data_IF_410978168354
#
_entry.id   IF_410978168354
#
_cell.length_a   1.000
_cell.length_b   1.000
_cell.length_c   1.000
_cell.angle_alpha   90.00
_cell.angle_beta   90.00
_cell.angle_gamma   90.00
#
_symmetry.space_group_name_H-M   'P 1'
#
loop_
_entity.id
_entity.type
_entity.pdbx_description
1 polymer ?
#
# COMPACT_ATOMS: atom_id res chain seq x y z
N UNK A 1 -20.37 11.41 27.61
CA UNK A 1 -21.23 12.33 28.37
C UNK A 1 -22.39 12.25 27.91
N UNK A 2 -23.40 11.78 27.82
CA UNK A 2 -24.63 10.81 27.13
C UNK A 2 -25.65 11.10 28.79
N UNK A 3 -25.69 12.10 29.26
CA UNK A 3 -26.15 12.63 30.81
C UNK A 3 -27.39 12.56 31.10
N UNK A 4 -28.13 13.17 29.97
CA UNK A 4 -29.82 13.01 29.81
C UNK A 4 -30.52 12.08 29.14
N UNK A 5 -31.33 10.98 29.49
CA UNK A 5 -32.12 10.28 28.75
C UNK A 5 -32.95 11.26 27.84
N UNK A 6 -33.35 10.90 27.33
CA UNK A 6 -34.55 11.28 26.39
C UNK A 6 -35.57 11.21 27.73
N UNK A 7 -36.00 12.13 27.81
CA UNK A 7 -37.84 12.19 28.43
C UNK A 7 -38.97 11.34 27.89
N UNK A 8 -39.26 10.35 28.38
CA UNK A 8 -40.07 9.34 27.88
C UNK A 8 -41.40 10.16 27.12
N UNK A 9 -41.66 10.50 26.05
CA UNK A 9 -42.82 11.18 25.47
C UNK A 9 -43.63 10.00 24.68
N UNK A 10 -44.72 10.49 23.83
CA UNK A 10 -45.94 9.06 23.28
C UNK A 10 -44.73 8.64 21.89
N UNK A 11 -43.75 9.17 21.71
CA UNK A 11 -42.90 9.12 20.96
C UNK A 11 -41.55 8.72 20.74
N UNK A 12 -41.07 7.45 21.54
CA UNK A 12 -39.50 7.16 22.13
C UNK A 12 -38.73 6.97 21.23
N UNK A 13 -38.73 6.82 19.52
CA UNK A 13 -38.18 6.59 18.61
C UNK A 13 -37.91 7.97 17.95
N UNK A 14 -38.67 8.89 17.87
CA UNK A 14 -38.53 10.47 17.39
C UNK A 14 -37.57 10.93 18.63
N UNK A 15 -37.84 11.27 19.53
CA UNK A 15 -37.12 11.34 21.11
C UNK A 15 -35.74 11.03 20.72
N UNK A 16 -35.57 9.89 20.47
CA UNK A 16 -34.17 9.10 20.13
C UNK A 16 -33.42 9.42 18.89
N UNK A 17 -34.31 9.81 17.98
CA UNK A 17 -33.31 10.25 16.49
C UNK A 17 -33.41 12.07 16.83
N UNK A 18 -34.39 12.72 17.17
CA UNK A 18 -33.81 14.18 18.05
C UNK A 18 -32.53 14.12 18.62
N UNK A 19 -32.71 13.17 20.23
CA UNK A 19 -31.69 13.23 20.91
C UNK A 19 -30.19 13.01 19.97
N UNK A 20 -30.50 12.16 18.79
CA UNK A 20 -28.88 11.95 18.28
C UNK A 20 -28.45 13.24 17.34
N UNK A 21 -29.59 13.89 16.81
CA UNK A 21 -29.33 15.14 15.39
C UNK A 21 -29.15 15.89 16.03
N UNK A 22 -28.76 16.55 17.34
CA UNK A 22 -28.77 17.29 18.10
C UNK A 22 -26.93 17.80 17.86
N UNK A 23 -26.66 19.37 16.83
CA UNK A 23 -25.60 19.59 16.56
C UNK A 23 -24.45 19.73 17.71
N UNK A 24 -23.92 19.30 18.99
CA UNK A 24 -23.31 19.14 20.11
C UNK A 24 -23.11 18.16 19.54
N UNK A 25 -23.65 16.92 19.50
CA UNK A 25 -23.60 15.66 19.77
C UNK A 25 -22.89 14.76 18.28
N UNK A 26 -23.67 15.53 17.26
CA UNK A 26 -22.71 15.24 15.77
C UNK A 26 -21.67 15.85 16.08
N UNK A 27 -21.13 16.67 16.42
CA UNK A 27 -19.87 17.65 16.46
C UNK A 27 -18.99 16.44 17.24
N UNK A 28 -19.27 16.19 18.62
CA UNK A 28 -18.91 14.81 19.48
C UNK A 28 -18.82 14.14 18.41
N UNK A 29 -19.62 13.28 17.85
CA UNK A 29 -19.14 11.71 16.84
C UNK A 29 -18.46 12.34 16.33
N UNK A 30 -18.18 13.38 15.36
CA UNK A 30 -17.29 13.72 14.39
C UNK A 30 -15.82 13.66 15.18
N UNK A 31 -15.70 14.35 16.36
CA UNK A 31 -14.24 14.12 17.28
C UNK A 31 -13.55 12.67 17.55
N UNK A 32 -14.87 12.03 17.83
CA UNK A 32 -14.45 10.57 17.76
C UNK A 32 -14.25 10.04 17.21
N UNK A 33 -14.95 10.18 15.95
CA UNK A 33 -14.17 9.35 14.65
C UNK A 33 -12.78 9.81 14.22
N UNK A 34 -12.44 11.00 14.50
CA UNK A 34 -10.79 11.80 14.13
C UNK A 34 -10.01 10.85 15.59
N UNK A 35 -10.61 10.99 16.30
CA UNK A 35 -9.88 10.97 17.46
C UNK A 35 -9.37 8.93 17.06
N UNK A 36 -10.54 8.53 16.93
CA UNK A 36 -10.25 7.14 16.26
C UNK A 36 -9.28 6.97 15.41
N UNK A 37 -9.35 7.22 14.00
CA UNK A 37 -8.43 7.00 13.07
C UNK A 37 -7.16 7.59 13.75
N UNK A 38 -6.88 8.73 14.08
CA UNK A 38 -5.50 9.62 14.67
C UNK A 38 -4.84 8.61 15.75
N UNK A 39 -5.29 8.13 16.71
CA UNK A 39 -5.08 7.44 17.96
C UNK A 39 -5.46 5.93 18.53
N UNK A 40 -6.18 5.17 17.42
CA UNK A 40 -6.44 3.86 17.86
C UNK A 40 -5.42 2.55 17.18
N UNK A 41 -5.11 3.06 15.85
CA UNK A 41 -4.01 2.39 15.63
C UNK A 41 -2.35 2.18 16.49
N UNK A 42 -2.20 3.79 17.16
CA UNK A 42 -0.99 3.73 17.81
C UNK A 42 -1.61 2.89 19.36
N UNK A 43 -2.64 2.83 19.61
CA UNK A 43 -3.14 2.19 21.36
C UNK A 43 -3.24 0.78 20.81
N UNK A 44 -3.63 0.31 20.28
CA UNK A 44 -3.49 -0.81 19.59
C UNK A 44 -2.73 -1.42 19.19
N UNK A 45 -1.44 -1.16 18.98
CA UNK A 45 -0.38 -1.51 18.05
C UNK A 45 0.38 -1.28 19.70
N UNK A 46 0.39 -0.53 20.75
CA UNK A 46 1.07 -0.45 21.87
C UNK A 46 0.60 -2.24 22.25
N UNK A 47 -0.60 -2.11 22.93
CA UNK A 47 -1.18 -2.83 23.26
C UNK A 47 -0.84 -4.57 22.88
N UNK A 48 -0.30 -4.93 21.20
CA UNK A 48 -0.16 -6.07 20.83
C UNK A 48 1.35 -6.41 21.44
N UNK A 49 2.16 -5.39 21.40
CA UNK A 49 3.34 -5.40 21.47
C UNK A 49 3.74 -5.60 22.64
N UNK A 50 2.96 -4.62 23.82
CA UNK A 50 2.66 -5.89 25.50
C UNK A 50 2.13 -7.23 25.15
N UNK A 51 1.08 -7.59 24.53
CA UNK A 51 0.87 -8.75 24.89
C UNK A 51 2.06 -10.06 24.61
N UNK A 52 2.95 -9.29 23.58
CA UNK A 52 3.81 -10.45 22.88
C UNK A 52 4.99 -10.08 23.88
N UNK A 53 5.80 -8.81 24.59
CA UNK A 53 6.50 -8.77 25.66
C UNK A 53 5.86 -9.77 26.89
N UNK A 54 4.72 -9.81 27.06
CA UNK A 54 4.69 -10.49 28.43
C UNK A 54 4.44 -12.10 27.80
N UNK A 55 3.79 -12.50 26.39
CA UNK A 55 4.31 -13.86 26.06
C UNK A 55 5.79 -14.58 25.80
N UNK A 56 6.67 -13.29 25.48
CA UNK A 56 8.11 -13.81 25.99
C UNK A 56 8.53 -14.15 27.35
N UNK A 57 7.84 -13.21 28.28
CA UNK A 57 8.40 -12.86 29.90
C UNK A 57 8.24 -14.26 29.96
N UNK A 58 7.25 -15.32 29.74
CA UNK A 58 6.17 -16.03 30.72
C UNK A 58 6.47 -17.44 29.81
N UNK A 59 6.81 -17.58 28.44
CA UNK A 59 7.05 -18.63 28.03
C UNK A 59 8.76 -18.66 27.15
N UNK A 60 9.10 -17.73 26.93
CA UNK A 60 10.03 -17.50 26.37
C UNK A 60 10.30 -16.94 24.91
N UNK A 61 11.69 -16.55 24.24
CA UNK A 61 11.43 -15.92 22.89
C UNK A 61 11.24 -17.75 22.20
N UNK A 62 10.32 -16.97 20.98
CA UNK A 62 10.15 -17.65 19.72
C UNK A 62 11.72 -17.64 18.86
N UNK A 63 11.80 -19.11 18.63
CA UNK A 63 13.16 -19.35 17.26
C UNK A 63 12.62 -20.26 17.05
N UNK A 64 13.47 -20.19 15.81
CA UNK A 64 13.36 -21.69 14.75
C UNK A 64 12.93 -23.17 15.50
N UNK A 65 11.68 -23.84 14.69
CA UNK A 65 11.92 -25.16 15.42
C UNK A 65 11.06 -26.00 14.36
N UNK A 66 11.29 -27.13 14.19
CA UNK A 66 11.07 -28.15 13.46
C UNK A 66 9.41 -28.41 13.72
N UNK A 67 8.54 -29.20 13.18
CA UNK A 67 7.22 -29.10 13.44
C UNK A 67 6.75 -29.95 14.43
N UNK A 68 7.32 -30.91 14.44
CA UNK A 68 7.38 -31.99 15.15
C UNK A 68 7.83 -31.94 17.03
N UNK A 69 8.57 -31.04 17.22
CA UNK A 69 9.43 -30.75 17.92
C UNK A 69 8.32 -29.22 18.88
N UNK A 70 7.76 -28.92 17.89
CA UNK A 70 7.08 -27.62 18.28
C UNK A 70 6.70 -27.81 19.67
N UNK A 71 6.47 -27.06 20.74
CA UNK A 71 5.11 -27.15 21.69
C UNK A 71 4.66 -26.36 21.26
N UNK A 72 2.83 -26.65 21.83
CA UNK A 72 1.83 -26.58 21.53
C UNK A 72 1.56 -24.92 22.37
N UNK A 73 2.22 -24.71 23.13
CA UNK A 73 2.21 -22.97 23.33
C UNK A 73 3.25 -22.16 22.43
N UNK A 74 4.00 -22.83 22.02
CA UNK A 74 4.89 -21.53 21.35
C UNK A 74 4.01 -21.56 20.09
N UNK A 75 3.21 -22.58 19.37
CA UNK A 75 2.69 -22.81 17.97
C UNK A 75 1.42 -21.70 18.44
N UNK A 76 0.85 -21.58 19.59
CA UNK A 76 -0.19 -21.02 20.34
C UNK A 76 0.29 -19.35 20.37
N UNK A 77 1.00 -19.11 20.86
CA UNK A 77 2.20 -17.96 21.10
C UNK A 77 2.32 -17.32 19.39
N UNK A 78 2.77 -18.06 18.59
CA UNK A 78 3.02 -17.66 16.91
C UNK A 78 1.89 -16.88 16.43
N UNK A 79 0.78 -18.35 16.82
CA UNK A 79 -0.58 -17.99 15.94
C UNK A 79 -1.14 -17.28 16.75
N UNK A 80 -1.15 -16.50 17.72
CA UNK A 80 -1.50 -15.53 19.03
C UNK A 80 -1.08 -14.14 18.20
N UNK A 81 0.09 -13.80 18.21
CA UNK A 81 0.68 -12.74 17.71
C UNK A 81 0.36 -12.11 15.99
N UNK A 82 0.44 -13.32 15.67
CA UNK A 82 0.03 -13.30 14.01
C UNK A 82 -1.46 -12.61 13.68
N UNK A 83 -2.24 -13.42 14.45
CA UNK A 83 -3.80 -12.97 14.62
C UNK A 83 -3.86 -11.46 15.49
N UNK A 84 -3.15 -11.30 15.91
CA UNK A 84 -3.40 -9.64 16.78
C UNK A 84 -2.45 -8.84 16.07
N UNK A 85 -1.38 -8.92 15.05
CA UNK A 85 -1.28 -7.66 14.12
C UNK A 85 -0.38 -8.91 12.96
N UNK A 86 -1.78 -8.95 12.40
CA UNK A 86 -1.59 -9.50 10.88
C UNK A 86 -0.59 -8.20 9.77
N UNK A 87 -0.09 -8.35 9.25
CA UNK A 87 0.31 -7.61 8.02
C UNK A 87 -0.71 -6.27 7.75
N UNK A 88 -1.31 -6.28 7.70
CA UNK A 88 -2.10 -4.83 7.14
C UNK A 88 -3.03 -4.00 8.08
N UNK A 89 -2.78 -4.86 9.77
CA UNK A 89 -2.44 -3.99 10.43
C UNK A 89 -1.39 -3.50 10.81
N UNK A 90 -0.59 -3.70 10.79
CA UNK A 90 0.66 -3.05 10.78
C UNK A 90 0.62 -1.84 9.64
N UNK A 91 0.18 -2.03 8.75
CA UNK A 91 0.32 -0.96 7.59
C UNK A 91 -0.26 0.34 8.22
N UNK A 92 -1.55 0.07 8.99
CA UNK A 92 -2.62 1.24 9.74
C UNK A 92 -2.01 1.96 10.32
N UNK A 93 -0.67 1.33 11.16
CA UNK A 93 0.32 2.41 12.47
C UNK A 93 1.49 3.04 11.71
N UNK A 94 2.38 2.01 10.38
CA UNK A 94 3.34 2.67 9.76
C UNK A 94 2.88 3.71 8.74
N UNK A 95 1.63 3.38 8.18
CA UNK A 95 1.23 4.12 7.14
C UNK A 95 1.04 6.12 7.48
N UNK A 96 0.45 6.11 9.30
CA UNK A 96 0.47 7.41 9.99
C UNK A 96 1.76 8.18 10.15
N UNK A 97 3.13 7.51 9.80
CA UNK A 97 4.76 8.01 9.77
C UNK A 97 4.66 8.42 7.79
N UNK A 98 4.04 7.85 6.91
CA UNK A 98 4.02 7.94 5.61
C UNK A 98 4.90 7.24 5.23
N UNK A 99 6.12 7.59 4.28
CA UNK A 99 7.23 7.28 3.17
C UNK A 99 7.78 7.00 3.95
N UNK A 100 8.21 7.54 5.53
CA UNK A 100 9.63 7.09 6.32
C UNK A 100 9.19 5.68 6.81
N UNK A 101 10.47 4.49 5.96
CA UNK A 101 10.34 2.95 6.20
C UNK A 101 11.44 2.67 7.32
N UNK A 102 12.05 4.00 8.47
CA UNK A 102 12.20 3.82 9.27
C UNK A 102 11.23 3.34 10.82
N UNK A 103 9.95 4.06 10.70
CA UNK A 103 8.94 3.48 11.09
C UNK A 103 8.24 2.07 11.30
N UNK A 104 8.37 2.11 10.10
CA UNK A 104 8.33 0.32 9.75
C UNK A 104 9.34 -0.71 10.36
N UNK A 105 10.43 -0.51 10.24
CA UNK A 105 11.81 -0.72 10.87
C UNK A 105 11.35 -1.19 12.47
N UNK A 106 11.24 -0.21 12.95
CA UNK A 106 10.75 -0.35 14.43
C UNK A 106 9.94 -0.75 14.78
N UNK A 107 9.20 -0.60 14.06
CA UNK A 107 7.68 -1.85 14.27
C UNK A 107 7.75 -3.13 14.33
N UNK A 108 8.80 -3.72 13.37
CA UNK A 108 9.05 -5.01 13.25
C UNK A 108 9.47 -5.35 14.35
N UNK A 109 11.14 -4.47 14.63
CA UNK A 109 11.66 -4.76 15.88
C UNK A 109 11.30 -5.26 16.99
N UNK A 110 9.84 -4.24 17.14
CA UNK A 110 9.24 -4.57 18.37
C UNK A 110 8.73 -5.97 18.54
N UNK A 111 8.48 -6.59 16.83
CA UNK A 111 7.29 -7.09 16.78
C UNK A 111 8.49 -8.63 16.81
N UNK A 112 9.58 -8.48 17.48
CA UNK A 112 10.79 -9.57 17.25
C UNK A 112 11.56 -9.64 15.97
N UNK A 113 11.61 -9.29 15.15
CA UNK A 113 12.25 -9.24 13.59
C UNK A 113 13.61 -8.27 14.11
N UNK A 114 14.73 -9.05 13.22
CA UNK A 114 15.90 -8.53 13.46
C UNK A 114 15.79 -7.18 11.71
N UNK A 115 15.90 -5.90 11.79
CA UNK A 115 16.16 -5.27 10.82
C UNK A 115 17.28 -4.64 10.97
N UNK A 116 17.89 -4.39 10.08
CA UNK A 116 19.02 -3.19 9.69
C UNK A 116 18.21 -1.68 9.79
N UNK A 117 19.31 -0.74 9.28
CA UNK A 117 18.93 0.54 8.83
C UNK A 117 18.72 0.80 7.33
N UNK A 118 17.67 1.64 7.34
CA UNK A 118 17.64 2.28 5.62
C UNK A 118 17.27 1.10 4.47
N UNK A 119 16.49 0.23 5.06
CA UNK A 119 15.43 -0.76 4.65
C UNK A 119 14.49 0.49 4.12
N UNK A 120 13.90 -0.10 2.52
CA UNK A 120 12.89 0.03 2.32
C UNK A 120 11.68 -1.08 1.82
N UNK A 121 10.93 -0.51 2.63
CA UNK A 121 9.23 -1.12 2.67
C UNK A 121 8.18 -0.56 1.79
N UNK A 122 7.62 -0.93 0.97
CA UNK A 122 6.74 -1.02 0.03
C UNK A 122 5.26 -0.64 0.94
N UNK A 123 4.67 0.59 -0.06
CA UNK A 123 3.36 0.48 0.54
C UNK A 123 2.37 -0.47 0.51
N UNK A 124 2.27 -1.36 -0.28
CA UNK A 124 1.92 -2.79 0.04
C UNK A 124 2.34 -3.56 0.21
N UNK A 125 3.67 -3.51 1.36
CA UNK A 125 4.47 -4.26 2.08
C UNK A 125 4.86 -6.18 1.45
N UNK A 126 6.29 -6.20 1.74
CA UNK A 126 5.94 -7.96 1.74
C UNK A 126 4.74 -8.52 2.67
N UNK A 127 4.48 -9.19 2.45
CA UNK A 127 3.44 -10.81 3.52
C UNK A 127 4.62 -11.23 4.49
N UNK A 128 4.20 -11.23 5.71
CA UNK A 128 5.36 -11.66 6.70
C UNK A 128 5.18 -13.01 7.06
N UNK A 129 5.28 -14.03 7.28
CA UNK A 129 4.91 -15.29 8.11
C UNK A 129 4.31 -14.87 9.24
N UNK A 130 5.91 -15.09 9.92
CA UNK A 130 6.57 -14.69 11.68
C UNK A 130 7.47 -13.99 11.51
N UNK A 131 6.83 -12.89 12.52
CA UNK A 131 8.22 -11.15 12.37
C UNK A 131 9.35 -12.06 13.62
N UNK A 132 9.38 -12.88 14.18
CA UNK A 132 10.33 -13.08 15.09
C UNK A 132 11.08 -14.22 14.18
N UNK A 133 10.99 -14.41 12.60
CA UNK A 133 11.68 -15.15 12.15
C UNK A 133 12.54 -14.73 10.85
N UNK A 134 12.57 -13.20 10.73
CA UNK A 134 12.59 -12.28 9.80
C UNK A 134 14.28 -11.63 10.47
N UNK A 135 15.54 -11.86 9.59
CA UNK A 135 16.40 -11.08 9.85
C UNK A 135 16.80 -10.55 8.70
N UNK A 136 16.78 -8.95 8.86
CA UNK A 136 17.15 -8.18 7.30
C UNK A 136 18.08 -7.43 7.08
N UNK A 137 18.82 -7.47 6.80
CA UNK A 137 20.40 -6.27 6.82
C UNK A 137 20.16 -5.26 6.60
N UNK A 138 21.07 -4.14 6.47
CA UNK A 138 21.27 -2.56 6.16
C UNK A 138 20.67 -2.47 4.17
N UNK A 139 20.00 -1.47 4.19
CA UNK A 139 19.89 -0.67 3.10
C UNK A 139 18.94 -1.53 2.02
N UNK A 140 18.53 -2.51 2.08
CA UNK A 140 17.53 -3.66 1.69
C UNK A 140 16.52 -2.92 1.34
N UNK A 141 16.31 -3.67 -0.25
CA UNK A 141 14.83 -2.92 -1.14
C UNK A 141 13.74 -3.64 -0.93
N UNK A 142 12.69 -4.18 -0.86
CA UNK A 142 11.54 -5.00 -1.02
C UNK A 142 10.91 -4.16 -1.76
N UNK A 143 10.06 -5.08 -2.92
CA UNK A 143 9.49 -4.64 -4.06
C UNK A 143 8.18 -5.35 -3.37
N UNK A 144 6.84 -5.29 -4.36
CA UNK A 144 5.34 -4.48 -3.60
C UNK A 144 5.08 -6.02 -3.38
N UNK A 145 4.23 -6.56 -2.52
CA UNK A 145 3.71 -8.15 -2.37
C UNK A 145 4.36 -9.36 -2.55
N UNK A 146 5.94 -9.04 -2.22
CA UNK A 146 6.86 -9.95 -2.12
C UNK A 146 6.64 -10.44 -0.78
N UNK A 147 7.08 -12.31 -0.55
CA UNK A 147 6.13 -12.95 -0.06
C UNK A 147 7.52 -14.19 1.00
N UNK A 148 7.35 -13.75 2.02
CA UNK A 148 8.43 -13.71 3.16
C UNK A 148 7.62 -15.15 4.35
N UNK A 149 7.74 -16.58 3.36
CA UNK A 149 7.33 -17.55 4.30
C UNK A 149 8.58 -17.97 5.10
N UNK A 150 8.33 -17.96 6.43
CA UNK A 150 9.06 -18.60 7.51
C UNK A 150 8.65 -19.76 8.29
N UNK A 151 7.39 -20.38 7.89
CA UNK A 151 6.85 -21.24 8.81
C UNK A 151 5.97 -22.50 7.36
N UNK A 152 5.90 -23.62 7.27
CA UNK A 152 4.91 -24.86 6.76
C UNK A 152 5.05 -26.05 7.20
N UNK A 153 4.51 -27.02 6.86
CA UNK A 153 4.12 -28.16 6.87
C UNK A 153 5.25 -28.90 7.95
N UNK A 154 6.40 -28.58 7.43
CA UNK A 154 7.81 -29.29 7.92
C UNK A 154 8.35 -28.51 9.10
N UNK A 155 8.23 -26.95 9.31
CA UNK A 155 8.86 -26.30 10.62
C UNK A 155 9.11 -24.72 10.19
N UNK A 156 9.19 -24.47 10.79
CA UNK A 156 9.64 -23.14 11.36
C UNK A 156 11.24 -22.50 11.32
N UNK A 157 11.99 -21.58 10.04
CA UNK A 157 13.02 -21.63 9.82
C UNK A 157 13.29 -20.13 9.70
N UNK A 158 14.24 -19.70 9.78
CA UNK A 158 14.21 -17.77 10.00
C UNK A 158 14.87 -17.80 8.17
N UNK A 159 14.43 -16.68 7.95
CA UNK A 159 14.50 -16.32 6.72
C UNK A 159 15.50 -15.25 6.86
N UNK A 160 16.66 -14.70 6.37
CA UNK A 160 18.19 -14.09 6.56
C UNK A 160 18.10 -13.05 4.73
N UNK A 161 17.95 -12.08 5.15
CA UNK A 161 18.16 -11.45 3.97
C UNK A 161 19.45 -10.08 4.16
N UNK A 162 20.69 -10.61 3.29
CA UNK A 162 22.13 -9.54 3.72
C UNK A 162 21.58 -8.33 3.19
N UNK A 163 23.10 -7.50 3.43
CA UNK A 163 22.87 -6.23 3.13
C UNK A 163 22.66 -5.20 1.78
N UNK A 164 21.86 -4.74 1.21
CA UNK A 164 21.98 -4.05 0.24
C UNK A 164 21.19 -5.10 -1.29
N UNK A 165 20.34 -6.09 -0.82
CA UNK A 165 19.85 -6.81 -1.36
C UNK A 165 19.13 -6.17 -1.65
N UNK A 166 18.42 -6.76 -3.11
CA UNK A 166 16.75 -5.90 -3.70
C UNK A 166 15.93 -7.59 -3.55
N UNK A 167 14.44 -7.64 -2.79
CA UNK A 167 13.74 -7.91 -3.18
C UNK A 167 12.51 -8.10 -4.20
N UNK A 168 12.75 -7.83 -5.31
CA UNK A 168 11.47 -7.50 -6.13
C UNK A 168 10.33 -7.71 -6.28
N UNK A 169 9.21 -7.21 -6.46
CA UNK A 169 7.55 -7.65 -6.87
C UNK A 169 7.84 -8.88 -6.50
N UNK A 170 6.59 -10.04 -5.87
CA UNK A 170 5.87 -10.86 -5.63
C UNK A 170 6.87 -11.78 -5.37
N UNK A 171 8.33 -11.77 -5.63
CA UNK A 171 9.34 -12.59 -4.74
C UNK A 171 9.27 -13.41 -3.65
N UNK A 172 9.58 -14.71 -3.88
CA UNK A 172 8.98 -15.93 -2.68
C UNK A 172 9.95 -15.95 -1.79
N UNK A 173 10.18 -15.57 -0.54
CA UNK A 173 11.26 -16.18 -0.27
C UNK A 173 10.62 -17.74 1.04
N UNK A 174 11.03 -18.82 0.34
CA UNK A 174 10.59 -19.84 1.65
C UNK A 174 12.03 -20.16 3.36
N UNK A 175 10.98 -20.98 3.91
CA UNK A 175 11.50 -20.83 5.24
C UNK A 175 13.13 -21.47 5.32
N UNK A 176 13.87 -20.81 5.63
CA UNK A 176 15.64 -21.61 6.16
C UNK A 176 16.06 -20.68 4.58
N UNK A 177 15.82 -19.55 3.98
CA UNK A 177 16.96 -18.86 2.80
C UNK A 177 17.42 -18.14 3.81
N UNK A 178 19.05 -18.06 3.12
CA UNK A 178 20.05 -16.86 3.05
C UNK A 178 19.77 -16.44 1.70
N UNK A 179 19.30 -15.13 1.52
CA UNK A 179 19.72 -13.94 0.21
C UNK A 179 21.16 -13.19 1.03
N UNK A 180 22.40 -13.63 0.18
CA UNK A 180 23.29 -12.94 0.36
C UNK A 180 23.73 -11.35 0.05
N UNK A 181 24.81 -11.15 0.59
CA UNK A 181 24.81 -9.38 0.14
C UNK A 181 24.30 -8.96 -1.26
N UNK A 182 24.22 -7.98 -1.51
CA UNK A 182 23.68 -7.60 -3.16
C UNK A 182 23.40 -8.41 -3.91
N UNK A 183 22.40 -8.99 -3.31
CA UNK A 183 21.64 -10.18 -4.38
C UNK A 183 20.49 -9.32 -4.90
N UNK A 184 20.01 -10.15 -6.22
CA UNK A 184 18.70 -9.34 -6.68
C UNK A 184 17.75 -10.69 -7.33
N UNK A 185 16.98 -10.23 -6.31
CA UNK A 185 16.10 -11.23 -6.95
C UNK A 185 14.66 -10.82 -7.64
N UNK A 186 14.57 -11.31 -8.85
CA UNK A 186 13.85 -10.14 -9.79
C UNK A 186 11.99 -10.85 -9.19
N UNK A 187 11.57 -9.85 -10.03
CA UNK A 187 9.97 -10.09 -9.90
C UNK A 187 9.48 -11.44 -9.67
N UNK A 188 8.94 -12.09 -8.85
CA UNK A 188 8.25 -13.44 -9.41
C UNK A 188 9.14 -14.32 -9.19
N UNK A 189 10.66 -14.25 -8.65
CA UNK A 189 11.62 -15.22 -7.93
C UNK A 189 11.17 -16.21 -7.09
N UNK A 190 10.77 -17.22 -7.08
CA UNK A 190 11.05 -18.53 -6.39
C UNK A 190 11.95 -19.01 -5.48
N UNK A 191 12.20 -18.80 -4.32
CA UNK A 191 13.47 -19.28 -3.41
C UNK A 191 13.50 -20.89 -3.19
N UNK A 192 14.27 -21.78 -2.94
CA UNK A 192 13.81 -22.97 -2.56
C UNK A 192 14.57 -23.46 -0.93
N UNK A 193 13.57 -23.56 -0.26
CA UNK A 193 13.81 -23.65 1.45
C UNK A 193 14.57 -24.40 1.75
N UNK A 194 15.93 -23.37 2.71
CA UNK A 194 17.14 -23.79 3.19
C UNK A 194 17.90 -23.13 2.49
N UNK A 195 17.75 -22.93 1.09
CA UNK A 195 19.21 -23.01 0.22
C UNK A 195 19.51 -21.30 0.47
N UNK A 196 21.44 -21.31 -0.14
CA UNK A 196 22.06 -19.93 0.53
C UNK A 196 21.65 -19.30 -1.06
N UNK A 197 21.73 -18.15 -1.51
CA UNK A 197 21.78 -17.60 -2.60
C UNK A 197 23.17 -16.36 -2.28
N UNK A 198 24.15 -16.71 -3.32
CA UNK A 198 25.31 -16.28 -3.51
C UNK A 198 25.20 -14.55 -3.56
N UNK A 199 25.87 -14.14 -3.20
CA UNK A 199 26.37 -12.61 -2.75
C UNK A 199 26.66 -11.96 -4.35
N UNK A 200 26.18 -10.81 -4.87
CA UNK A 200 25.69 -9.91 -5.75
C UNK A 200 25.52 -11.00 -7.26
N UNK A 201 24.50 -11.80 -6.86
CA UNK A 201 23.99 -12.74 -7.73
C UNK A 201 22.81 -12.49 -8.00
N UNK A 202 22.09 -12.48 -9.49
CA UNK A 202 20.46 -12.08 -10.18
C UNK A 202 20.30 -13.45 -10.23
N UNK A 203 18.83 -13.63 -9.69
CA UNK A 203 18.04 -14.90 -9.91
C UNK A 203 16.41 -14.52 -9.69
N UNK A 204 15.83 -15.10 -10.98
CA UNK A 204 14.57 -14.69 -11.58
C UNK A 204 14.02 -15.79 -11.64
N UNK A 205 12.78 -15.72 -11.79
CA UNK A 205 11.74 -17.07 -12.46
C UNK A 205 11.32 -17.92 -11.12
N UNK A 206 10.91 -18.97 -11.65
CA UNK A 206 10.41 -20.13 -11.06
C UNK A 206 10.83 -21.78 -12.21
N UNK A 207 11.78 -22.48 -11.67
CA UNK A 207 12.06 -23.44 -12.41
C UNK A 207 12.40 -24.62 -11.50
N UNK A 208 11.60 -25.59 -11.68
CA UNK A 208 11.92 -26.60 -10.95
C UNK A 208 12.10 -26.90 -9.00
N UNK A 209 11.02 -25.88 -8.58
CA UNK A 209 11.16 -25.43 -7.54
C UNK A 209 12.10 -24.63 -7.03
N UNK A 210 12.41 -23.28 -8.12
CA UNK A 210 13.44 -22.82 -7.47
C UNK A 210 14.08 -21.84 -8.42
N UNK A 211 14.65 -20.43 -8.49
CA UNK A 211 15.19 -19.12 -9.50
C UNK A 211 16.46 -19.50 -9.84
N UNK A 212 16.53 -19.37 -11.20
CA UNK A 212 17.66 -19.33 -12.10
C UNK A 212 18.03 -18.37 -12.27
N UNK A 213 19.43 -18.43 -12.37
CA UNK A 213 20.49 -17.79 -11.72
C UNK A 213 21.01 -16.88 -13.01
N UNK A 214 20.74 -15.71 -13.32
CA UNK A 214 21.05 -15.25 -14.27
C UNK A 214 22.58 -14.48 -14.49
N UNK A 215 22.99 -14.18 -13.26
CA UNK A 215 24.44 -13.85 -13.48
C UNK A 215 25.38 -13.80 -12.00
N UNK A 216 26.22 -14.65 -11.60
CA UNK A 216 26.89 -14.44 -10.48
C UNK A 216 27.48 -13.58 -11.07
N UNK A 217 28.00 -12.58 -9.47
CA UNK A 217 28.86 -11.67 -9.27
C UNK A 217 30.38 -11.93 -9.99
N UNK A 218 30.61 -13.45 -10.39
CA UNK A 218 31.89 -13.69 -10.55
C UNK A 218 32.08 -14.54 -12.03
N UNK A 219 31.78 -13.27 -13.09
CA UNK A 219 31.98 -14.04 -14.44
C UNK A 219 33.76 -13.84 -14.85
N UNK A 220 34.47 -14.44 -14.44
CA UNK A 220 36.05 -15.08 -15.65
C UNK A 220 35.95 -14.40 -16.84
N UNK A 221 36.62 -13.88 -17.16
CA UNK A 221 36.27 -13.42 -18.66
C UNK A 221 37.02 -14.13 -19.67
N UNK A 222 35.80 -15.50 -20.03
CA UNK A 222 35.73 -16.96 -21.02
C UNK A 222 36.58 -15.39 -22.24
N UNK A 223 37.45 -15.89 -22.67
CA UNK A 223 38.36 -15.30 -24.15
C UNK A 223 37.39 -16.42 -24.93
N UNK A 224 36.49 -15.62 -25.56
CA UNK A 224 35.49 -16.74 -26.88
C UNK A 224 36.37 -15.79 -27.87
N UNK A 225 37.18 -17.44 -28.11
CA UNK A 225 38.14 -17.16 -29.93
C UNK A 225 37.08 -17.15 -30.62
N UNK A 226 36.55 -15.83 -31.23
CA UNK A 226 36.07 -16.26 -32.95
C UNK A 226 36.10 -14.99 -33.23
N UNK A 227 36.47 -14.78 -34.87
CA UNK A 227 35.91 -14.47 -36.10
C UNK A 227 36.59 -12.70 -36.01
N UNK A 228 37.32 -11.98 -36.47
CA UNK A 228 37.60 -10.98 -36.81
C UNK A 228 36.34 -10.12 -37.08
N UNK A 229 35.47 -9.40 -36.54
CA UNK A 229 34.77 -8.05 -37.11
C UNK A 229 35.44 -7.17 -36.26
N UNK A 230 36.28 -6.09 -36.55
CA UNK A 230 37.07 -5.10 -35.93
C UNK A 230 35.68 -3.67 -35.55
N UNK A 231 34.98 -4.11 -34.37
CA UNK A 231 34.16 -2.96 -33.55
C UNK A 231 35.41 -1.78 -33.46
N UNK A 232 35.10 -0.58 -33.29
CA UNK A 232 36.19 0.55 -32.77
C UNK A 232 36.48 1.19 -31.53
N UNK A 233 37.09 0.51 -30.64
CA UNK A 233 37.09 0.79 -29.25
C UNK A 233 37.10 2.17 -28.79
N UNK A 234 35.84 2.85 -28.71
CA UNK A 234 35.70 4.23 -27.49
C UNK A 234 35.93 3.94 -26.58
N UNK A 235 37.11 4.89 -25.87
CA UNK A 235 37.95 4.59 -24.80
C UNK A 235 36.45 6.00 -23.97
N UNK A 236 36.63 5.55 -22.47
CA UNK A 236 35.77 6.01 -21.64
C UNK A 236 36.37 7.86 -20.84
N UNK A 237 37.52 8.06 -22.23
CA UNK A 237 37.48 9.45 -21.35
C UNK A 237 36.94 10.91 -22.11
N UNK A 238 36.38 10.33 -23.41
CA UNK A 238 35.39 11.90 -24.16
C UNK A 238 34.25 12.32 -24.05
N UNK A 239 33.96 11.93 -22.87
CA UNK A 239 32.67 12.84 -22.48
C UNK A 239 32.96 13.55 -21.08
N UNK A 240 33.76 14.14 -20.51
CA UNK A 240 34.35 14.93 -19.34
C UNK A 240 35.08 16.31 -20.28
N UNK A 241 34.55 17.60 -20.13
CA UNK A 241 35.30 18.86 -20.49
C UNK A 241 35.24 19.44 -22.15
N UNK A 242 34.84 20.54 -22.68
CA UNK A 242 34.91 21.61 -21.90
C UNK A 242 33.72 22.92 -21.75
N UNK A 243 33.11 23.36 -20.71
CA UNK A 243 33.77 24.43 -20.71
C UNK A 243 34.05 24.94 -19.42
N UNK A 244 35.34 26.17 -18.92
CA UNK A 244 36.01 26.25 -17.69
C UNK A 244 35.11 27.11 -16.95
N UNK A 245 35.52 26.75 -15.80
CA UNK A 245 35.09 28.29 -14.89
C UNK A 245 35.18 28.02 -13.21
N UNK A 246 35.75 28.37 -12.61
CA UNK A 246 36.07 28.59 -10.77
C UNK A 246 35.73 26.79 -9.89
N UNK A 247 36.95 26.88 -9.23
CA UNK A 247 37.83 26.64 -7.98
C UNK A 247 36.94 26.12 -6.70
N UNK A 248 37.37 24.78 -6.15
CA UNK A 248 37.82 24.33 -5.10
C UNK A 248 36.42 24.90 -3.81
N UNK A 249 35.90 24.03 -3.43
CA UNK A 249 36.60 23.61 -2.46
C UNK A 249 35.79 22.28 -1.90
N UNK A 250 36.20 21.44 -1.73
CA UNK A 250 36.04 20.01 -0.74
C UNK A 250 35.67 20.33 0.72
N UNK A 251 34.36 19.81 0.73
CA UNK A 251 33.73 19.41 2.34
C UNK A 251 33.33 18.05 2.58
N UNK A 252 33.40 17.92 3.73
CA UNK A 252 33.01 16.34 4.14
C UNK A 252 31.43 16.05 4.50
N UNK A 253 31.34 14.62 4.36
CA UNK A 253 29.83 14.58 4.25
C UNK A 253 29.23 14.54 5.65
N UNK A 254 28.94 15.35 6.20
CA UNK A 254 27.86 15.24 7.48
C UNK A 254 26.28 15.68 6.89
N UNK A 255 25.88 14.29 6.45
CA UNK A 255 24.35 14.61 5.81
C UNK A 255 23.31 14.27 6.51
N UNK A 256 23.51 15.35 7.90
CA UNK A 256 22.30 15.75 9.32
C UNK A 256 22.23 16.78 9.15
N UNK A 257 23.48 17.83 9.09
CA UNK A 257 23.63 19.40 10.00
C UNK A 257 22.45 19.64 8.71
N UNK A 258 21.96 19.74 7.57
CA UNK A 258 21.60 20.46 6.76
C UNK A 258 20.18 20.72 6.28
N UNK A 259 19.34 20.59 7.98
CA UNK A 259 17.88 20.34 8.05
C UNK A 259 17.82 21.37 9.02
N UNK A 260 18.61 22.24 9.73
CA UNK A 260 17.83 23.49 10.22
C UNK A 260 18.79 24.84 10.27
N UNK A 261 19.68 25.04 8.90
CA UNK A 261 20.17 26.53 8.38
C UNK A 261 19.70 26.84 7.20
N UNK A 262 18.83 27.37 7.86
CA UNK A 262 18.48 29.11 6.18
C UNK A 262 17.04 28.89 6.07
N UNK A 263 16.22 29.80 6.04
CA UNK A 263 15.49 30.54 5.35
C UNK A 263 14.07 30.38 5.94
N UNK A 264 13.05 31.47 6.39
CA UNK A 264 11.77 31.94 6.87
C UNK A 264 11.03 31.10 5.75
N UNK A 265 10.94 30.99 4.65
CA UNK A 265 10.46 30.74 3.67
C UNK A 265 9.72 28.85 3.55
N UNK A 266 10.80 28.20 4.53
CA UNK A 266 11.06 26.46 4.04
C UNK A 266 9.87 26.18 4.60
N UNK A 267 8.50 26.65 6.04
CA UNK A 267 7.79 26.53 6.81
C UNK A 267 6.74 26.52 6.62
N UNK A 268 6.21 27.00 5.40
CA UNK A 268 4.42 26.45 4.83
C UNK A 268 4.39 25.42 3.79
N UNK A 269 6.05 24.94 3.26
CA UNK A 269 6.09 23.91 2.80
C UNK A 269 6.75 22.25 3.37
N UNK A 270 7.00 22.15 4.76
CA UNK A 270 7.18 21.65 5.51
C UNK A 270 5.57 21.87 5.76
N UNK A 271 4.69 22.68 6.43
CA UNK A 271 3.71 22.47 6.79
C UNK A 271 2.29 21.58 5.89
N UNK A 272 2.74 22.08 4.58
CA UNK A 272 1.21 21.62 3.66
C UNK A 272 2.35 20.45 3.49
N UNK A 273 3.45 20.28 3.60
CA UNK A 273 3.70 18.15 3.45
C UNK A 273 3.35 17.52 4.94
N UNK A 274 3.33 18.19 5.71
CA UNK A 274 2.52 17.47 7.16
C UNK A 274 0.93 16.94 6.84
N UNK A 275 0.44 18.55 6.36
CA UNK A 275 -0.94 18.29 6.23
C UNK A 275 -1.77 17.54 4.95
N UNK A 276 -0.86 17.42 3.94
CA UNK A 276 -1.24 16.47 2.82
C UNK A 276 -0.45 15.04 3.87
N UNK A 277 -0.10 14.69 4.49
CA UNK A 277 0.47 13.47 4.83
C UNK A 277 -0.34 12.90 6.32
N UNK A 278 -1.13 14.13 6.86
CA UNK A 278 -1.46 12.95 8.04
C UNK A 278 -3.00 13.78 7.50
N UNK A 279 -3.38 14.96 7.15
CA UNK A 279 -4.68 15.11 6.36
C UNK A 279 -5.53 14.24 5.94
N UNK A 280 -5.32 13.82 5.24
CA UNK A 280 -6.24 12.76 3.98
C UNK A 280 -6.98 12.15 4.82
N UNK A 281 -6.38 10.86 5.85
CA UNK A 281 -7.38 10.00 6.71
C UNK A 281 -8.38 10.25 7.47
N UNK A 282 -7.95 11.15 8.36
CA UNK A 282 -9.45 11.89 9.10
C UNK A 282 -10.56 12.76 7.97
N UNK A 283 -9.80 13.57 7.11
CA UNK A 283 -10.95 13.82 5.95
C UNK A 283 -11.38 13.07 5.45
N UNK A 284 -11.15 11.83 5.20
CA UNK A 284 -11.70 10.69 4.43
C UNK A 284 -12.53 10.27 5.60
N UNK A 285 -12.04 10.13 6.55
CA UNK A 285 -13.27 9.22 7.76
C UNK A 285 -14.41 10.22 7.75
N UNK A 286 -14.36 11.78 8.30
CA UNK A 286 -15.12 12.85 8.15
C UNK A 286 -16.28 12.76 6.57
N UNK A 287 -15.64 13.13 5.26
CA UNK A 287 -16.11 12.78 4.65
C UNK A 287 -17.32 11.87 4.50
N UNK A 288 -17.02 10.53 4.43
CA UNK A 288 -17.65 9.15 4.25
C UNK A 288 -18.68 9.00 5.15
N UNK A 289 -18.82 9.69 6.44
CA UNK A 289 -19.51 9.40 7.45
C UNK A 289 -20.78 10.82 7.05
N UNK A 290 -20.29 11.94 6.74
CA UNK A 290 -21.43 12.75 6.01
C UNK A 290 -22.60 12.24 5.62
N UNK A 291 -22.46 11.22 4.63
CA UNK A 291 -24.22 10.41 4.17
C UNK A 291 -24.19 10.04 5.04
N UNK A 292 -23.91 9.22 6.33
CA UNK A 292 -24.50 8.33 6.76
C UNK A 292 -25.33 9.66 7.91
N UNK A 293 -24.69 10.11 8.82
CA UNK A 293 -25.17 11.72 9.80
C UNK A 293 -26.03 12.39 8.92
N UNK A 294 -25.99 12.95 8.15
CA UNK A 294 -26.53 14.21 7.22
C UNK A 294 -28.09 12.93 6.77
N UNK A 295 -28.03 11.70 6.35
CA UNK A 295 -29.33 10.76 6.13
C UNK A 295 -30.09 10.96 7.39
N UNK A 296 -29.65 10.71 8.71
CA UNK A 296 -30.33 10.98 10.05
C UNK A 296 -31.03 11.79 10.02
N UNK A 297 -30.09 13.38 9.95
CA UNK A 297 -30.49 14.66 10.26
C UNK A 297 -31.91 14.42 9.33
N UNK A 298 -31.72 14.29 8.15
CA UNK A 298 -32.58 14.77 6.80
C UNK A 298 -33.97 14.08 7.19
N UNK A 299 -34.14 13.14 7.82
CA UNK A 299 -35.37 12.45 7.97
C UNK A 299 -35.42 12.91 9.24
N UNK A 300 -34.87 13.33 10.72
CA UNK A 300 -35.31 14.31 11.54
C UNK A 300 -36.43 15.18 10.94
N UNK A 301 -35.36 16.23 10.34
CA UNK A 301 -36.13 17.27 9.62
C UNK A 301 -37.51 17.10 9.09
N UNK A 302 -37.37 16.00 8.42
CA UNK A 302 -38.46 15.75 7.31
C UNK A 302 -39.86 15.76 7.97
N UNK A 303 -39.69 14.25 9.51
CA UNK A 303 -40.65 14.12 10.08
C UNK A 303 -40.77 15.04 11.40
N UNK A 304 -39.99 15.89 11.68
CA UNK A 304 -40.61 17.53 12.04
C UNK A 304 -41.32 18.02 11.43
N UNK A 305 -41.17 18.30 10.35
CA UNK A 305 -41.66 18.95 9.24
C UNK A 305 -43.07 19.23 9.06
N UNK A 306 -43.36 18.01 8.64
CA UNK A 306 -43.90 17.28 7.68
C UNK A 306 -45.14 16.05 7.92
N UNK A 307 -44.59 15.27 9.26
CA UNK A 307 -45.25 14.09 9.82
C UNK A 307 -45.81 14.50 10.63
N UNK A 308 -47.17 13.39 11.10
CA UNK A 308 -47.94 13.90 12.36
C UNK A 308 -47.52 13.09 13.23
N UNK A 309 -47.34 13.39 14.38
CA UNK A 309 -46.80 12.22 16.00
C UNK A 309 -47.47 11.41 16.23
N UNK A 310 -48.88 11.17 15.75
CA UNK A 310 -49.80 10.58 17.20
C UNK A 310 -50.45 8.94 15.95
N UNK A 311 -49.62 8.85 15.12
CA UNK A 311 -49.57 7.34 13.87
C UNK A 311 -49.50 6.29 14.79
N UNK A 312 -49.17 6.48 15.95
CA UNK A 312 -48.16 4.91 16.51
C UNK A 312 -46.79 4.57 15.78
N UNK A 313 -46.12 3.79 16.75
CA UNK A 313 -44.64 3.25 16.85
C UNK A 313 -44.51 2.86 15.51
N UNK A 314 -45.07 1.86 14.64
CA UNK A 314 -44.56 1.22 13.71
C UNK A 314 -44.71 2.61 12.53
N UNK A 315 -45.51 3.15 12.44
CA UNK A 315 -45.75 4.34 11.44
C UNK A 315 -44.42 5.45 11.80
N UNK A 316 -43.80 5.47 12.89
CA UNK A 316 -42.45 6.23 13.19
C UNK A 316 -41.62 5.80 12.67
N UNK A 317 -41.28 3.81 13.15
CA UNK A 317 -40.46 3.34 12.27
C UNK A 317 -40.18 3.13 11.27
N UNK A 318 -41.36 2.96 10.26
CA UNK A 318 -41.34 2.89 8.83
C UNK A 318 -40.90 3.71 8.18
N UNK A 319 -41.52 4.83 8.53
CA UNK A 319 -41.31 6.22 7.55
C UNK A 319 -39.81 6.69 7.79
N UNK A 320 -39.48 6.16 9.24
CA UNK A 320 -37.73 6.65 9.89
C UNK A 320 -37.31 5.95 8.61
N UNK A 321 -37.04 4.65 9.00
CA UNK A 321 -36.55 3.62 8.14
C UNK A 321 -36.50 3.78 6.43
N UNK A 322 -37.16 4.15 5.67
CA UNK A 322 -37.78 4.65 4.40
C UNK A 322 -37.23 5.96 3.82
N UNK A 323 -37.55 6.97 4.55
CA UNK A 323 -36.81 8.11 4.70
C UNK A 323 -35.06 8.27 4.47
N UNK A 324 -34.98 7.58 5.71
CA UNK A 324 -32.97 6.98 6.07
C UNK A 324 -32.53 6.17 5.18
N UNK A 325 -33.62 5.51 4.09
CA UNK A 325 -32.73 4.43 3.43
C UNK A 325 -32.96 4.99 1.92
N UNK A 326 -33.80 5.55 1.81
CA UNK A 326 -33.34 6.81 0.46
C UNK A 326 -32.77 7.91 0.56
N UNK A 327 -32.54 8.62 1.54
CA UNK A 327 -31.24 9.37 2.03
C UNK A 327 -29.97 9.09 2.02
N UNK A 328 -29.82 7.91 2.88
CA UNK A 328 -28.20 7.29 2.40
C UNK A 328 -27.63 6.94 1.01
N UNK A 329 -29.06 6.03 0.26
CA UNK A 329 -28.44 5.79 -1.21
C UNK A 329 -28.42 6.96 -1.64
N UNK A 330 -28.98 8.51 -1.74
CA UNK A 330 -28.58 9.30 -2.58
C UNK A 330 -27.24 9.94 -2.13
N UNK A 331 -27.54 10.55 -0.71
CA UNK A 331 -26.21 11.24 -0.04
C UNK A 331 -25.26 10.35 -0.19
N UNK A 332 -24.52 8.72 -0.15
CA UNK A 332 -23.63 7.85 -0.14
C UNK A 332 -23.67 7.60 -1.88
N UNK A 333 -24.35 7.67 -3.11
CA UNK A 333 -24.36 8.02 -4.41
C UNK A 333 -23.23 9.22 -4.99
N UNK A 334 -23.87 10.48 -4.48
CA UNK A 334 -23.72 11.67 -5.11
C UNK A 334 -21.94 11.92 -4.24
N UNK A 335 -21.90 11.14 -3.26
CA UNK A 335 -20.25 11.60 -2.65
C UNK A 335 -19.65 10.43 -3.28
N UNK A 336 -19.85 9.10 -4.17
CA UNK A 336 -19.55 8.25 -4.93
C UNK A 336 -19.02 8.87 -6.22
N UNK A 337 -19.89 9.52 -6.73
CA UNK A 337 -19.62 10.36 -7.62
C UNK A 337 -18.53 11.72 -7.92
N UNK A 338 -18.65 12.69 -6.37
CA UNK A 338 -18.31 13.61 -6.14
C UNK A 338 -16.55 13.44 -5.92
N UNK A 339 -16.94 12.63 -5.13
CA UNK A 339 -14.87 11.96 -4.87
C UNK A 339 -14.15 11.80 -6.84
N UNK A 340 -14.86 10.37 -7.22
CA UNK A 340 -14.34 10.07 -8.29
C UNK A 340 -14.18 11.46 -9.15
N UNK A 341 -15.14 12.60 -9.94
CA UNK A 341 -14.83 13.62 -10.06
C UNK A 341 -13.62 14.29 -9.59
N UNK A 342 -13.69 14.26 -8.16
CA UNK A 342 -12.27 15.06 -7.80
C UNK A 342 -10.75 14.78 -8.23
N UNK A 343 -11.11 13.17 -8.23
CA UNK A 343 -9.99 12.48 -8.46
C UNK A 343 -9.60 12.57 -9.63
N UNK A 344 -10.58 12.40 -10.58
CA UNK A 344 -9.82 12.98 -12.02
C UNK A 344 -9.40 14.22 -12.29
N UNK A 345 -10.31 15.40 -12.03
CA UNK A 345 -10.03 16.72 -11.84
C UNK A 345 -8.43 16.71 -10.97
N UNK A 346 -8.09 16.39 -9.83
CA UNK A 346 -7.17 16.60 -8.99
C UNK A 346 -5.76 15.77 -10.59
N UNK A 347 -5.77 14.98 -10.71
CA UNK A 347 -4.85 13.99 -11.60
C UNK A 347 -4.73 15.30 -12.99
N UNK A 348 -5.87 15.46 -13.86
CA UNK A 348 -5.46 16.64 -14.70
C UNK A 348 -5.00 18.05 -14.21
N UNK A 349 -5.47 18.99 -13.24
CA UNK A 349 -5.18 20.23 -12.52
C UNK A 349 -3.73 19.91 -12.13
N UNK A 350 -3.05 18.70 -11.37
CA UNK A 350 -1.92 19.06 -11.01
C UNK A 350 -1.01 17.80 -11.65
N UNK A 351 -1.45 16.90 -12.26
CA UNK A 351 -0.44 16.01 -13.00
C UNK A 351 -0.62 16.51 -14.81
N UNK A 352 -1.65 16.76 -15.21
CA UNK A 352 -1.36 16.88 -17.05
C UNK A 352 -1.40 15.40 -17.00
N UNK A 353 -0.44 15.37 -18.68
CA UNK A 353 -0.42 13.99 -18.96
C UNK A 353 0.99 13.46 -19.13
N UNK A 354 1.21 12.69 -18.19
CA UNK A 354 2.50 11.72 -18.38
C UNK A 354 3.09 11.97 -19.75
N UNK A 355 4.26 11.72 -19.47
CA UNK A 355 5.52 11.49 -20.85
C UNK A 355 6.31 10.83 -20.67
N UNK A 356 6.64 9.47 -21.72
CA UNK A 356 7.74 8.41 -21.27
C UNK A 356 8.99 9.26 -21.10
N UNK A 357 10.10 8.71 -20.04
CA UNK A 357 11.47 9.60 -20.11
C UNK A 357 11.93 8.91 -19.03
N UNK A 358 13.25 9.03 -18.22
CA UNK A 358 13.57 9.04 -17.38
C UNK A 358 13.44 10.20 -16.55
N UNK A 359 13.39 10.07 -14.97
CA UNK A 359 13.23 10.52 -14.52
C UNK A 359 14.21 10.16 -12.59
N UNK A 360 14.94 11.18 -12.68
CA UNK A 360 15.59 10.88 -11.35
C UNK A 360 15.07 11.44 -10.26
N UNK A 361 14.98 10.55 -9.14
CA UNK A 361 14.03 10.79 -7.77
C UNK A 361 14.77 12.07 -7.01
N UNK A 362 15.25 12.58 -7.30
CA UNK A 362 16.26 13.87 -6.56
C UNK A 362 15.75 15.53 -7.51
N UNK A 363 15.33 15.20 -8.98
CA UNK A 363 13.90 16.29 -9.25
C UNK A 363 12.77 16.41 -8.36
N UNK A 364 12.60 17.29 -7.33
CA UNK A 364 11.87 18.07 -6.66
C UNK A 364 10.55 18.22 -6.93
N UNK A 365 10.26 17.90 -8.14
CA UNK A 365 9.06 18.13 -8.80
C UNK A 365 7.87 16.82 -9.32
N UNK A 366 9.07 15.74 -9.21
CA UNK A 366 8.56 14.02 -9.69
C UNK A 366 7.98 13.50 -8.64
N UNK A 367 8.90 13.74 -7.60
CA UNK A 367 8.45 13.15 -6.04
C UNK A 367 7.34 13.96 -5.55
N UNK A 368 6.73 15.12 -5.67
CA UNK A 368 5.73 15.88 -4.76
C UNK A 368 4.61 14.83 -6.11
N UNK A 369 4.90 14.84 -7.11
CA UNK A 369 3.33 14.41 -8.35
C UNK A 369 3.39 13.12 -8.18
N UNK A 370 4.23 12.27 -8.04
CA UNK A 370 4.11 10.72 -7.74
C UNK A 370 3.83 9.85 -6.40
N UNK A 371 4.03 10.85 -5.58
CA UNK A 371 3.92 11.00 -4.03
C UNK A 371 2.29 11.09 -3.92
N UNK A 372 1.42 12.46 -4.44
CA UNK A 372 0.02 12.54 -4.51
C UNK A 372 -0.77 11.65 -5.00
N UNK A 373 -0.41 10.79 -6.47
CA UNK A 373 -0.84 10.12 -7.27
C UNK A 373 -1.02 8.64 -6.76
N UNK A 374 -0.14 8.23 -5.65
CA UNK A 374 0.12 6.81 -5.12
C UNK A 374 -1.07 7.62 -3.48
N UNK A 375 -1.09 8.24 -2.80
CA UNK A 375 -1.76 8.68 -1.77
C UNK A 375 -3.01 9.00 -1.81
N UNK A 376 -3.56 9.14 -3.09
CA UNK A 376 -4.94 9.46 -3.69
C UNK A 376 -5.60 8.56 -3.89
N UNK A 377 -5.26 7.49 -4.36
CA UNK A 377 -5.50 5.64 -4.96
C UNK A 377 -6.27 5.45 -3.40
N UNK A 378 -5.02 5.33 -2.47
CA UNK A 378 -5.66 4.92 -0.59
C UNK A 378 -6.38 5.26 -0.42
N UNK A 379 -6.66 6.97 -0.33
CA UNK A 379 -8.81 7.40 -0.46
C UNK A 379 -9.55 7.06 -1.09
N UNK A 380 -9.66 6.58 -2.30
CA UNK A 380 -10.48 5.58 -2.83
C UNK A 380 -10.42 4.20 -3.12
N UNK A 381 -9.93 3.94 -2.60
CA UNK A 381 -9.84 2.41 -2.34
C UNK A 381 -10.23 2.06 -0.79
N UNK A 382 -10.14 3.28 0.21
CA UNK A 382 -10.34 2.81 1.75
C UNK A 382 -11.68 2.85 2.43
N UNK A 383 -12.47 2.94 1.15
CA UNK A 383 -13.84 3.84 2.16
C UNK A 383 -15.27 3.35 1.51
N UNK A 384 -15.10 1.76 1.13
CA UNK A 384 -16.37 1.24 0.92
C UNK A 384 -15.68 -0.39 1.53
N UNK A 385 -16.34 -0.73 2.74
CA UNK A 385 -15.90 -1.76 3.99
C UNK A 385 -15.11 -3.32 3.43
N UNK A 386 -15.43 -2.87 2.12
CA UNK A 386 -14.38 -5.03 1.23
C UNK A 386 -13.82 -4.35 -0.06
N UNK A 387 -13.94 -3.20 -0.58
CA UNK A 387 -13.72 -3.13 -2.12
C UNK A 387 -13.39 -1.38 -2.48
N UNK A 388 -13.90 -0.62 -2.06
CA UNK A 388 -13.47 1.17 -2.48
C UNK A 388 -14.83 1.07 -3.51
N UNK A 389 -14.96 2.38 -3.98
CA UNK A 389 -15.97 2.58 -4.65
C UNK A 389 -15.95 2.11 -6.31
N UNK A 390 -14.64 2.03 -6.62
CA UNK A 390 -13.59 1.38 -8.14
C UNK A 390 -13.90 -0.01 -8.11
N UNK A 391 -13.70 -0.83 -6.61
CA UNK A 391 -13.91 -2.31 -6.87
C UNK A 391 -15.53 -2.66 -6.85
N UNK A 392 -16.79 -1.55 -6.82
CA UNK A 392 -17.72 -1.31 -7.38
C UNK A 392 -17.73 -1.78 -8.75
N UNK A 393 -17.35 -1.09 -9.72
CA UNK A 393 -17.23 -0.83 -11.31
C UNK A 393 -15.67 -1.83 -11.72
N UNK A 394 -15.63 -2.72 -10.89
CA UNK A 394 -14.50 -3.74 -11.76
C UNK A 394 -15.43 -4.66 -12.84
N UNK A 395 -15.16 -5.27 -13.47
CA UNK A 395 -15.57 -6.33 -14.54
C UNK A 395 -16.77 -5.28 -15.27
N UNK A 396 -17.38 -3.99 -14.93
CA UNK A 396 -17.98 -3.39 -16.34
C UNK A 396 -17.47 -2.25 -16.95
N UNK A 397 -18.28 -1.95 -18.07
CA UNK A 397 -17.97 -0.68 -18.61
C UNK A 397 -17.54 0.93 -18.18
N UNK A 398 -18.28 0.62 -16.62
CA UNK A 398 -17.91 1.59 -16.14
C UNK A 398 -16.48 2.26 -15.45
N UNK A 399 -15.51 1.08 -15.18
CA UNK A 399 -14.11 1.12 -14.76
C UNK A 399 -13.52 1.46 -16.00
N UNK A 400 -13.69 0.72 -16.91
CA UNK A 400 -13.15 1.40 -18.46
C UNK A 400 -13.30 2.64 -18.75
N UNK A 401 -14.46 3.47 -18.65
CA UNK A 401 -14.43 4.94 -18.77
C UNK A 401 -13.57 6.06 -17.70
N UNK A 402 -13.85 5.13 -16.57
CA UNK A 402 -12.61 5.89 -15.38
C UNK A 402 -11.15 5.65 -15.80
N UNK A 403 -10.72 4.85 -16.54
CA UNK A 403 -9.03 4.49 -16.79
C UNK A 403 -9.13 5.84 -18.03
N UNK A 404 -10.10 5.53 -19.08
CA UNK A 404 -10.10 6.65 -20.36
C UNK A 404 -10.26 8.06 -19.49
N UNK A 405 -11.30 8.42 -18.74
CA UNK A 405 -11.07 9.52 -18.46
C UNK A 405 -9.72 10.23 -17.30
N UNK A 406 -9.33 9.26 -16.74
CA UNK A 406 -7.57 9.10 -16.40
C UNK A 406 -6.86 9.25 -16.83
N UNK A 407 -6.86 8.91 -18.41
CA UNK A 407 -6.03 9.13 -19.74
C UNK A 407 -5.21 8.34 -20.25
N UNK A 408 -5.98 6.77 -19.87
CA UNK A 408 -5.70 5.58 -20.80
C UNK A 408 -6.49 5.48 -22.05
N UNK A 409 -5.43 4.92 -22.83
CA UNK A 409 -6.04 4.48 -24.50
C UNK A 409 -6.88 3.09 -24.72
N UNK A 410 -7.67 2.66 -24.19
CA UNK A 410 -8.93 1.17 -24.16
C UNK A 410 -9.93 1.28 -25.43
N UNK A 411 -9.40 0.01 -25.71
CA UNK A 411 -10.30 -0.71 -26.60
C UNK A 411 -11.76 -0.84 -25.84
N UNK A 412 -12.57 -1.44 -27.28
CA UNK A 412 -13.62 -1.39 -27.18
C UNK A 412 -14.16 -2.87 -26.72
N UNK A 413 -14.94 -3.57 -25.73
CA UNK A 413 -15.22 -4.61 -25.33
C UNK A 413 -14.19 -5.10 -24.25
N UNK A 414 -13.06 -4.53 -23.16
CA UNK A 414 -12.25 -4.61 -22.70
C UNK A 414 -12.91 -5.12 -21.33
N UNK A 415 -12.45 -6.21 -20.71
CA UNK A 415 -13.11 -6.39 -19.42
C UNK A 415 -11.94 -6.36 -18.24
N UNK A 416 -11.58 -5.45 -17.79
CA UNK A 416 -10.81 -5.27 -16.63
C UNK A 416 -11.32 -5.58 -15.21
N UNK A 417 -9.92 -6.24 -14.31
CA UNK A 417 -10.26 -6.37 -12.76
C UNK A 417 -11.72 -7.40 -12.60
N UNK A 418 -11.91 -8.22 -14.08
CA UNK A 418 -12.95 -9.06 -13.78
C UNK A 418 -13.28 -9.90 -12.72
N UNK A 419 -12.19 -10.11 -11.62
CA UNK A 419 -11.91 -10.92 -10.39
C UNK A 419 -12.66 -10.11 -9.14
N UNK A 420 -13.05 -8.75 -9.70
CA UNK A 420 -14.01 -8.25 -8.56
C UNK A 420 -12.98 -7.43 -7.22
N UNK A 421 -11.63 -7.66 -7.40
CA UNK A 421 -10.82 -6.98 -6.31
C UNK A 421 -9.49 -6.66 -7.61
N UNK A 422 -9.62 -5.01 -7.46
CA UNK A 422 -8.20 -4.36 -8.47
C UNK A 422 -7.68 -4.58 -7.34
N UNK A 423 -6.40 -5.91 -7.08
CA UNK A 423 -5.19 -5.74 -6.40
C UNK A 423 -4.33 -4.92 -7.36
N UNK A 424 -3.99 -4.76 -8.37
CA UNK A 424 -3.45 -3.84 -9.40
C UNK A 424 -3.70 -2.57 -9.94
N UNK A 425 -4.26 -1.74 -9.43
CA UNK A 425 -4.36 -0.69 -10.01
C UNK A 425 -3.65 0.35 -11.08
N UNK A 426 -3.77 0.58 -11.69
CA UNK A 426 -2.59 0.91 -13.42
C UNK A 426 -2.36 2.80 -12.36
N UNK A 427 -1.33 2.24 -12.30
CA UNK A 427 -0.68 3.49 -11.83
C UNK A 427 0.01 4.75 -12.68
N UNK A 428 -0.26 4.76 -13.51
CA UNK A 428 -0.21 5.23 -14.73
C UNK A 428 -0.75 5.56 -16.08
N UNK A 429 -1.80 5.86 -15.53
CA UNK A 429 -2.95 4.89 -16.88
C UNK A 429 -2.68 5.56 -18.55
N UNK A 430 -2.43 7.27 -17.91
CA UNK A 430 -1.52 7.40 -19.38
C UNK A 430 -0.63 7.23 -20.32
N UNK A 431 0.10 5.84 -19.75
CA UNK A 431 0.81 5.51 -20.78
C UNK A 431 0.43 4.01 -21.05
N UNK A 432 -0.76 3.41 -20.70
CA UNK A 432 -1.46 2.45 -21.11
C UNK A 432 -2.15 2.48 -22.03
N UNK A 433 -2.01 1.79 -23.40
CA UNK A 433 -2.70 1.74 -24.15
C UNK A 433 -3.27 0.13 -24.61
N UNK A 434 -4.59 -0.43 -24.55
CA UNK A 434 -5.23 -1.69 -24.70
C UNK A 434 -6.05 -1.81 -26.09
N UNK A 435 -5.61 -2.77 -26.84
CA UNK A 435 -6.46 -3.17 -28.22
C UNK A 435 -8.18 -3.03 -27.78
N UNK A 436 -8.71 -3.95 -28.33
CA UNK A 436 -9.87 -4.01 -28.26
C UNK A 436 -10.05 -5.58 -28.05
N UNK A 437 -11.06 -6.01 -26.96
CA UNK A 437 -11.56 -7.14 -26.29
C UNK A 437 -10.08 -8.02 -25.46
N UNK A 438 -9.67 -6.61 -25.05
CA UNK A 438 -8.58 -7.05 -23.81
C UNK A 438 -9.25 -7.34 -22.85
N UNK A 439 -8.65 -8.41 -22.17
CA UNK A 439 -9.24 -8.94 -20.40
C UNK A 439 -7.96 -9.12 -19.59
N UNK A 440 -7.97 -7.94 -18.35
CA UNK A 440 -6.79 -8.06 -17.58
C UNK A 440 -7.52 -8.37 -16.06
N UNK A 441 -7.17 -9.73 -15.54
CA UNK A 441 -7.68 -10.21 -14.52
C UNK A 441 -6.31 -10.71 -13.40
N UNK A 442 -6.02 -9.40 -12.53
CA UNK A 442 -5.11 -9.54 -11.66
C UNK A 442 -3.45 -9.70 -12.13
N UNK A 443 -3.70 -8.86 -13.79
CA UNK A 443 -2.33 -8.92 -13.94
C UNK A 443 -1.72 -7.15 -14.05
N UNK A 444 -0.16 -7.79 -13.56
CA UNK A 444 0.37 -6.24 -13.71
C UNK A 444 0.94 -5.60 -14.50
N UNK A 445 0.06 -4.49 -14.55
CA UNK A 445 0.12 -3.78 -15.49
C UNK A 445 0.67 -2.65 -15.46
N UNK A 446 2.01 -2.33 -15.16
CA UNK A 446 2.85 -1.06 -15.01
C UNK A 446 4.29 -0.58 -16.26
N UNK A 447 4.34 0.64 -16.13
CA UNK A 447 4.70 1.40 -17.20
C UNK A 447 5.89 2.06 -16.54
N UNK A 448 6.53 1.57 -15.55
CA UNK A 448 7.23 2.32 -14.66
C UNK A 448 8.55 1.29 -14.32
N UNK A 449 9.47 1.58 -14.49
CA UNK A 449 10.64 0.55 -13.56
C UNK A 449 11.85 1.66 -12.47
N UNK A 450 11.93 1.03 -11.34
CA UNK A 450 12.36 1.41 -10.40
C UNK A 450 13.69 0.79 -10.03
N UNK A 451 14.56 1.41 -10.68
CA UNK A 451 16.48 0.49 -10.18
C UNK A 451 17.33 1.64 -10.41
N UNK A 452 18.12 1.04 -9.10
CA UNK A 452 19.17 1.54 -8.69
C UNK A 452 18.95 3.58 -8.38
N UNK A 453 17.41 4.28 -8.00
CA UNK A 453 17.13 4.83 -7.32
C UNK A 453 16.27 5.83 -9.06
N UNK A 454 16.90 5.35 -9.88
CA UNK A 454 16.23 5.41 -11.48
C UNK A 454 14.62 5.40 -11.57
N UNK A 455 13.64 6.45 -11.75
CA UNK A 455 12.49 5.91 -11.96
C UNK A 455 12.54 6.16 -13.68
N UNK A 456 12.22 5.06 -14.31
CA UNK A 456 12.12 5.37 -15.58
C UNK A 456 11.17 4.77 -16.31
N UNK A 457 10.03 6.06 -16.90
CA UNK A 457 8.79 5.51 -17.56
C UNK A 457 8.33 5.54 -18.98
N UNK A 458 7.56 4.24 -19.00
CA UNK A 458 7.38 3.90 -20.67
C UNK A 458 6.32 3.59 -20.95
N UNK A 459 6.06 4.13 -22.48
CA UNK A 459 4.74 3.44 -22.53
C UNK A 459 4.64 1.89 -22.59
N UNK A 460 2.84 1.40 -22.31
CA UNK A 460 3.04 -0.08 -22.29
C UNK A 460 1.72 -0.43 -22.97
N UNK A 461 1.68 -1.44 -24.25
CA UNK A 461 0.84 -1.38 -25.20
C UNK A 461 0.58 -2.83 -25.72
N UNK A 462 -0.59 -3.25 -25.05
CA UNK A 462 -1.37 -4.67 -25.03
C UNK A 462 -2.51 -4.70 -26.02
N UNK A 463 -1.93 -5.26 -26.92
CA UNK A 463 -2.48 -5.62 -28.23
C UNK A 463 -4.12 -6.32 -28.39
N UNK A 464 -4.85 -6.29 -29.79
CA UNK A 464 -6.48 -7.14 -29.55
C UNK A 464 -6.02 -8.15 -28.98
N UNK A 465 -7.72 -9.17 -28.18
CA UNK A 465 -7.35 -10.19 -28.24
C UNK A 465 -6.75 -10.55 -27.34
N UNK A 466 -6.20 -10.36 -26.28
CA UNK A 466 -4.91 -10.51 -25.23
C UNK A 466 -5.31 -10.44 -24.06
N UNK A 467 -5.32 -11.77 -23.39
CA UNK A 467 -5.81 -12.21 -22.00
C UNK A 467 -4.22 -11.83 -20.93
N UNK A 468 -4.50 -10.99 -20.10
CA UNK A 468 -3.28 -11.09 -18.69
C UNK A 468 -3.87 -11.42 -17.56
N UNK A 469 -3.67 -12.75 -17.19
CA UNK A 469 -4.07 -13.25 -15.52
C UNK A 469 -2.78 -13.54 -14.84
N UNK A 470 -2.56 -13.15 -13.51
CA UNK A 470 -1.41 -13.52 -12.85
C UNK A 470 -1.87 -15.37 -12.33
N UNK A 471 -0.66 -16.10 -12.27
CA UNK A 471 -0.57 -17.34 -12.29
C UNK A 471 -1.50 -17.88 -10.76
N UNK A 472 -2.99 -18.33 -10.54
CA UNK A 472 -2.81 -18.41 -8.90
C UNK A 472 -2.25 -19.60 -8.64
N UNK A 473 -1.64 -19.18 -7.74
CA UNK A 473 -0.71 -20.30 -6.70
C UNK A 473 -1.82 -20.85 -5.84
N UNK A 474 -3.17 -20.93 -5.55
CA UNK A 474 -4.27 -21.65 -5.53
C UNK A 474 -4.81 -22.42 -6.33
N UNK A 475 -4.57 -22.83 -7.36
CA UNK A 475 -4.82 -24.18 -8.32
C UNK A 475 -3.38 -24.94 -8.20
N UNK A 476 -2.63 -24.60 -7.18
CA UNK A 476 -1.68 -26.07 -6.49
C UNK A 476 -2.08 -26.76 -5.62
N UNK A 477 -3.69 -27.62 -5.95
CA UNK A 477 -4.39 -28.38 -5.23
C UNK A 477 -4.50 -29.33 -5.47
N UNK A 478 -3.44 -30.66 -5.29
CA UNK A 478 -3.56 -32.04 -5.39
C UNK A 478 -2.50 -32.09 -6.15
#
# INVERSE_FOLDING_TARGET
MVIYKPTVSHSPIRDIVEWFTEPERVGYHYLALVLKCLVSPFVLFGFRVLVKAVLDAVFGELGPSPAHVGGAVATWSANLVKELCPVPRLHDVTGMFGQHYEATSVALRMLGARVGKRVYWPGTGPSIGDYHLLDVGNDVVFGSWAHLVTSDGTGSEMVTIGDRAMIADRACLLPGVEVGERVTMGSGALTQSGKQYLAGGTYVGSRGGDSVCLSTGRQPHKKVTSGSKRMRHQSSDDTLAAHSGSRNKSADNDGMGILLENGPLLRPKLICYLLLLVLPDPLCVLYWNVASISSVQFADFVIKRFLPSDLGIWYDVSVLFSLHFAAIAIFTTSQAVLVLAMVIGAKWALLGRRRPGNYDWDNRHIASVGRYSSRSRRSVASVTRAKGVLGLLTGTNWIVLYFRAMGANIGKDCALFANGMPSLVFTEPDLITLGDRVVVADASVVTHINTRGKFDLNGLEIGDMCSGQAADSSAVRR
#
